data_IF_060352423336
#
_entry.id   IF_060352423336
#
_cell.length_a   1.000
_cell.length_b   1.000
_cell.length_c   1.000
_cell.angle_alpha   90.00
_cell.angle_beta   90.00
_cell.angle_gamma   90.00
#
_symmetry.space_group_name_H-M   'P 1'
#
loop_
_entity.id
_entity.type
_entity.pdbx_description
1 polymer ?
#
# COMPACT_ATOMS: atom_id res chain seq x y z
N UNK A 1 -13.85 -4.43 -30.32
CA UNK A 1 -12.72 -3.71 -30.06
C UNK A 1 -12.17 -4.94 -28.69
N UNK A 2 -12.35 -6.00 -29.14
CA UNK A 2 -11.89 -7.45 -28.19
C UNK A 2 -10.92 -7.40 -28.28
N UNK A 3 -9.69 -7.21 -27.96
CA UNK A 3 -8.48 -7.44 -28.09
C UNK A 3 -6.80 -6.95 -27.29
N UNK A 4 -7.55 -6.56 -26.19
CA UNK A 4 -6.33 -5.60 -24.89
C UNK A 4 -6.43 -6.23 -23.91
N UNK A 5 -7.63 -6.44 -23.15
CA UNK A 5 -7.69 -7.33 -21.49
C UNK A 5 -6.44 -8.79 -22.23
N UNK A 6 -5.76 -9.42 -23.11
CA UNK A 6 -5.89 -10.31 -23.47
C UNK A 6 -4.25 -10.91 -23.26
N UNK A 7 -3.53 -9.23 -23.22
CA UNK A 7 -2.16 -9.55 -23.52
C UNK A 7 -1.37 -9.08 -21.97
N UNK A 8 -2.36 -8.69 -20.76
CA UNK A 8 -1.53 -8.60 -20.02
C UNK A 8 -1.36 -10.09 -18.89
N UNK A 9 -2.48 -10.92 -19.50
CA UNK A 9 -2.53 -11.85 -18.64
C UNK A 9 -1.61 -13.00 -18.98
N UNK A 10 -0.25 -13.09 -19.85
CA UNK A 10 0.51 -14.12 -19.99
C UNK A 10 1.58 -14.52 -19.11
N UNK A 11 2.08 -13.89 -18.23
CA UNK A 11 3.23 -14.13 -17.44
C UNK A 11 2.86 -14.16 -15.60
N UNK A 12 1.27 -13.62 -15.28
CA UNK A 12 1.13 -14.13 -13.92
C UNK A 12 0.75 -15.75 -14.05
N UNK A 13 1.10 -16.61 -13.33
CA UNK A 13 0.77 -17.85 -12.83
C UNK A 13 -0.56 -18.06 -12.36
N UNK A 14 -0.82 -18.97 -13.12
CA UNK A 14 -3.19 -18.79 -13.14
C UNK A 14 -3.13 -19.72 -12.08
N UNK A 15 -2.45 -19.64 -10.75
CA UNK A 15 -3.25 -20.68 -9.95
C UNK A 15 -3.16 -19.84 -8.70
N UNK A 16 -3.33 -18.57 -8.40
CA UNK A 16 -3.53 -18.16 -7.47
C UNK A 16 -4.49 -16.65 -7.77
N UNK A 17 -5.34 -17.13 -8.69
CA UNK A 17 -6.94 -16.42 -8.65
C UNK A 17 -7.79 -17.42 -7.95
N UNK A 18 -7.40 -17.21 -6.84
CA UNK A 18 -8.16 -18.66 -5.93
C UNK A 18 -9.35 -18.38 -5.28
N UNK A 19 -10.19 -19.06 -5.23
CA UNK A 19 -11.91 -19.14 -4.27
C UNK A 19 -11.79 -17.63 -3.12
N UNK A 20 -10.99 -17.17 -2.65
CA UNK A 20 -10.54 -16.08 -1.83
C UNK A 20 -10.83 -14.77 -2.58
N UNK A 21 -10.47 -14.46 -4.23
CA UNK A 21 -11.14 -13.10 -4.97
C UNK A 21 -12.95 -13.71 -5.52
N UNK A 22 -13.05 -14.58 -5.33
CA UNK A 22 -14.66 -15.12 -5.26
C UNK A 22 -15.32 -14.67 -4.29
N UNK A 23 -14.90 -14.64 -3.03
CA UNK A 23 -15.15 -14.84 -1.98
C UNK A 23 -15.86 -13.31 -1.59
N UNK A 24 -14.52 -12.47 -1.61
CA UNK A 24 -14.18 -11.00 -1.56
C UNK A 24 -15.51 -10.16 -2.46
N UNK A 25 -15.31 -10.58 -3.61
CA UNK A 25 -16.89 -10.46 -4.46
C UNK A 25 -17.73 -10.13 -4.34
N UNK A 26 -18.20 -11.68 -3.71
CA UNK A 26 -19.32 -11.93 -3.11
C UNK A 26 -19.70 -10.75 -2.07
N UNK A 27 -18.97 -10.32 -0.99
CA UNK A 27 -18.70 -9.66 -0.40
C UNK A 27 -18.73 -8.30 -0.66
N UNK A 28 -17.86 -8.09 -1.26
CA UNK A 28 -18.32 -7.12 -2.22
C UNK A 28 -19.81 -6.61 -2.61
N UNK A 29 -20.51 -7.27 -3.05
CA UNK A 29 -21.91 -7.20 -3.65
C UNK A 29 -22.85 -7.60 -2.63
N UNK A 30 -22.62 -7.68 -1.44
CA UNK A 30 -23.31 -7.78 -0.43
C UNK A 30 -23.25 -6.69 0.55
N UNK A 31 -24.84 -5.92 0.26
CA UNK A 31 -24.81 -4.39 1.14
C UNK A 31 -24.71 -4.59 2.93
N UNK A 32 -25.06 -5.85 3.86
CA UNK A 32 -25.05 -6.63 4.99
C UNK A 32 -23.77 -6.19 5.27
N UNK A 33 -23.67 -5.19 6.42
CA UNK A 33 -22.47 -4.45 7.53
C UNK A 33 -22.03 -6.22 8.14
N UNK A 34 -23.07 -6.89 8.70
CA UNK A 34 -22.58 -7.82 9.87
C UNK A 34 -22.42 -8.86 8.99
N UNK A 35 -22.54 -8.73 7.25
CA UNK A 35 -22.00 -10.11 6.56
C UNK A 35 -20.67 -9.99 6.39
N UNK A 36 -19.91 -8.43 6.86
CA UNK A 36 -18.81 -8.00 6.25
C UNK A 36 -17.88 -8.93 8.17
N UNK A 37 -18.77 -7.86 8.85
CA UNK A 37 -17.78 -7.93 10.16
C UNK A 37 -17.37 -9.59 10.61
N UNK A 38 -18.85 -10.64 10.20
CA UNK A 38 -18.42 -12.07 10.63
C UNK A 38 -17.65 -12.23 9.40
N UNK A 39 -17.53 -12.10 8.77
CA UNK A 39 -16.59 -12.93 7.33
C UNK A 39 -15.19 -12.34 7.78
N UNK A 40 -14.80 -10.99 7.76
CA UNK A 40 -13.58 -10.24 8.46
C UNK A 40 -12.94 -11.07 9.97
N UNK A 41 -13.56 -11.64 10.29
CA UNK A 41 -13.18 -12.37 11.72
C UNK A 41 -12.85 -13.61 10.98
N UNK A 42 -12.95 -13.95 10.18
CA UNK A 42 -13.01 -15.51 9.58
C UNK A 42 -11.74 -15.37 8.72
N UNK A 43 -11.30 -14.31 8.55
CA UNK A 43 -9.85 -13.93 7.48
C UNK A 43 -8.79 -13.02 8.25
N UNK A 44 -9.49 -12.97 9.69
CA UNK A 44 -8.56 -12.54 10.31
C UNK A 44 -7.17 -13.22 10.83
N UNK A 45 -6.71 -14.56 10.22
CA UNK A 45 -6.03 -15.18 10.43
C UNK A 45 -4.84 -15.68 9.29
N UNK A 46 -5.51 -14.50 7.96
CA UNK A 46 -4.80 -14.51 6.63
C UNK A 46 -4.25 -13.31 6.57
N UNK A 47 -4.51 -12.18 7.46
CA UNK A 47 -4.02 -11.05 7.86
C UNK A 47 -3.26 -10.73 9.08
N UNK A 48 -1.89 -11.76 8.83
CA UNK A 48 -0.91 -11.82 10.01
C UNK A 48 -0.28 -9.92 10.12
N UNK A 49 -0.63 -9.42 10.89
CA UNK A 49 -0.13 -8.20 11.18
C UNK A 49 1.27 -7.92 11.06
N UNK A 50 1.67 -7.26 10.33
CA UNK A 50 3.39 -6.53 9.75
C UNK A 50 3.86 -5.55 11.09
N UNK A 51 4.77 -6.38 11.79
CA UNK A 51 5.22 -5.48 12.91
C UNK A 51 6.27 -4.41 12.51
N UNK A 52 7.02 -3.28 12.85
CA UNK A 52 7.82 -2.45 12.52
C UNK A 52 9.22 -3.15 12.26
N UNK A 53 9.64 -4.28 12.86
CA UNK A 53 10.77 -4.98 12.41
C UNK A 53 10.50 -5.42 11.28
N UNK A 54 9.40 -5.94 10.77
CA UNK A 54 9.32 -6.59 9.52
C UNK A 54 9.55 -5.82 8.33
N UNK A 55 8.92 -4.58 8.42
CA UNK A 55 9.22 -3.38 7.28
C UNK A 55 11.06 -2.82 7.33
N UNK A 56 11.54 -2.95 8.43
CA UNK A 56 12.71 -2.50 8.56
C UNK A 56 13.84 -3.74 7.73
N UNK A 57 13.45 -4.71 8.12
CA UNK A 57 14.23 -5.97 7.32
C UNK A 57 13.69 -6.47 6.33
N UNK A 58 12.41 -5.90 5.75
CA UNK A 58 11.82 -6.22 4.35
C UNK A 58 12.56 -5.47 3.45
N UNK A 59 12.33 -3.26 3.47
CA UNK A 59 13.09 -2.60 3.08
C UNK A 59 14.42 -2.95 2.41
N UNK A 60 15.34 -3.83 3.60
CA UNK A 60 16.65 -3.70 2.88
C UNK A 60 16.61 -3.64 1.41
N UNK A 61 15.60 -5.02 0.99
CA UNK A 61 15.75 -5.65 -0.76
C UNK A 61 14.32 -4.58 -0.92
N UNK A 62 14.37 -3.54 -1.60
CA UNK A 62 13.73 -2.37 -1.94
C UNK A 62 12.86 -3.42 -3.14
N UNK A 63 13.28 -3.75 -4.22
CA UNK A 63 12.93 -5.16 -5.47
C UNK A 63 12.21 -5.53 -5.00
N UNK A 64 13.07 -6.67 -3.74
CA UNK A 64 12.06 -7.38 -3.51
C UNK A 64 10.66 -7.19 -2.63
N UNK A 65 10.58 -5.36 -1.67
CA UNK A 65 9.65 -5.50 -0.79
C UNK A 65 8.73 -4.95 -2.04
N UNK A 66 8.84 -3.84 -2.96
CA UNK A 66 8.04 -3.67 -3.72
C UNK A 66 6.95 -4.91 -4.70
N UNK A 67 8.01 -5.86 -5.24
CA UNK A 67 7.13 -7.07 -5.39
C UNK A 67 6.09 -7.44 -4.58
N UNK A 68 7.04 -8.03 -3.51
CA UNK A 68 5.80 -9.02 -2.00
C UNK A 68 5.06 -8.39 -1.67
N UNK A 69 4.98 -6.94 -2.05
CA UNK A 69 4.20 -6.20 -1.53
C UNK A 69 2.52 -5.79 -2.31
N UNK A 70 3.44 -5.89 -3.84
CA UNK A 70 2.56 -5.40 -4.61
C UNK A 70 2.14 -4.17 -5.27
N UNK A 71 3.30 -3.69 -5.34
CA UNK A 71 3.33 -1.92 -5.69
C UNK A 71 3.05 -2.22 -6.93
N UNK A 72 1.96 -1.22 -7.99
CA UNK A 72 2.15 -0.72 -8.82
C UNK A 72 2.92 -0.10 -9.68
N UNK A 73 4.38 -0.51 -10.12
CA UNK A 73 5.48 0.91 -10.39
C UNK A 73 5.31 1.09 -11.85
N UNK A 74 4.21 0.71 -12.60
CA UNK A 74 4.01 1.58 -14.19
C UNK A 74 2.44 2.13 -13.85
N UNK A 75 2.40 3.70 -14.73
CA UNK A 75 1.21 3.85 -15.05
C UNK A 75 0.04 3.14 -15.51
N UNK A 76 -1.39 2.84 -15.18
CA UNK A 76 -2.05 2.14 -16.19
C UNK A 76 -2.81 2.57 -17.33
N UNK A 77 -2.85 3.84 -17.47
CA UNK A 77 -3.18 4.77 -18.46
C UNK A 77 -2.43 6.36 -18.81
N UNK A 78 -2.55 6.42 -20.47
CA UNK A 78 -1.95 7.71 -20.61
C UNK A 78 -2.99 8.79 -19.79
N UNK A 79 -4.06 8.53 -19.43
CA UNK A 79 -5.34 9.39 -19.05
C UNK A 79 -4.07 10.23 -17.50
N UNK A 80 -3.71 8.82 -16.68
CA UNK A 80 -3.14 8.73 -15.12
C UNK A 80 -1.90 9.20 -15.49
N UNK A 81 -1.20 9.21 -15.81
CA UNK A 81 0.06 9.68 -16.73
C UNK A 81 0.36 11.04 -17.06
N UNK A 82 -0.25 11.75 -17.89
CA UNK A 82 -0.61 12.75 -17.76
C UNK A 82 -1.64 13.65 -16.81
N UNK A 83 -2.04 12.87 -15.68
CA UNK A 83 -2.18 14.07 -14.72
C UNK A 83 -1.80 13.24 -13.40
N UNK A 84 -0.65 13.97 -13.01
CA UNK A 84 0.03 13.37 -11.74
C UNK A 84 -0.66 14.43 -10.43
N UNK A 85 -0.52 13.47 -9.28
CA UNK A 85 -1.50 14.33 -8.31
C UNK A 85 -0.22 13.62 -7.02
N UNK A 86 -0.55 15.17 -6.04
CA UNK A 86 0.54 15.54 -5.09
C UNK A 86 -0.59 15.05 -3.79
N UNK A 87 0.27 13.80 -2.76
CA UNK A 87 -0.24 13.56 -1.46
C UNK A 87 0.34 13.79 -0.27
N UNK A 88 -0.37 15.11 0.28
CA UNK A 88 0.51 15.13 1.90
C UNK A 88 -0.29 13.53 3.12
N UNK A 89 0.33 13.29 3.70
CA UNK A 89 0.50 11.82 4.23
C UNK A 89 0.52 12.43 5.93
N UNK A 90 -0.17 12.82 6.54
CA UNK A 90 0.35 13.26 8.23
C UNK A 90 0.09 11.77 9.18
N UNK A 91 1.06 11.36 9.58
CA UNK A 91 1.40 9.99 10.21
C UNK A 91 1.88 10.33 11.61
N UNK A 92 1.15 9.16 12.64
CA UNK A 92 1.99 9.17 14.16
C UNK A 92 2.09 7.70 14.90
N UNK A 93 1.59 6.54 13.90
CA UNK A 93 1.65 5.51 14.40
C UNK A 93 1.38 4.30 13.84
N UNK A 94 1.77 3.11 13.93
CA UNK A 94 1.33 1.80 13.02
C UNK A 94 1.90 1.75 11.52
N UNK A 95 3.11 1.57 11.39
CA UNK A 95 3.33 1.72 9.96
C UNK A 95 2.92 0.46 8.83
N UNK A 96 2.35 -0.37 9.49
CA UNK A 96 1.53 -1.29 8.61
C UNK A 96 0.19 -0.54 8.14
N UNK A 97 -0.59 0.06 8.97
CA UNK A 97 -1.60 1.08 8.26
C UNK A 97 -0.99 2.10 7.39
N UNK A 98 0.34 2.97 7.31
CA UNK A 98 0.63 4.04 6.74
C UNK A 98 1.51 3.21 5.22
N UNK A 99 1.82 2.00 5.51
CA UNK A 99 2.55 1.12 4.16
C UNK A 99 0.94 0.67 3.36
N UNK A 100 -0.06 0.44 3.90
CA UNK A 100 -1.44 -0.62 3.40
C UNK A 100 -2.19 0.76 2.56
N UNK A 101 -2.21 2.26 3.72
CA UNK A 101 -2.79 3.42 2.47
C UNK A 101 -1.87 3.92 1.36
N UNK A 102 -0.59 4.48 1.52
CA UNK A 102 0.61 4.16 0.56
C UNK A 102 0.24 3.81 -0.71
N UNK A 103 0.30 1.97 -0.77
CA UNK A 103 0.29 0.75 -1.30
C UNK A 103 -1.04 1.42 -2.15
N UNK A 104 -2.03 1.56 -1.29
CA UNK A 104 -3.78 1.80 -1.98
C UNK A 104 -3.50 2.87 -3.00
N UNK A 105 -3.01 4.44 -2.82
CA UNK A 105 -3.02 5.08 -3.25
C UNK A 105 -1.38 5.42 -4.39
N UNK A 106 -0.48 4.27 -4.27
CA UNK A 106 0.39 4.70 -5.02
C UNK A 106 0.69 4.59 -6.08
N UNK A 107 1.37 5.17 -7.24
CA UNK A 107 1.58 5.65 -8.40
C UNK A 107 2.61 6.02 -8.72
N UNK A 108 3.28 5.56 -9.84
CA UNK A 108 4.81 6.40 -9.96
C UNK A 108 4.58 7.72 -10.32
N UNK A 109 3.82 8.07 -11.27
CA UNK A 109 3.74 9.58 -11.63
C UNK A 109 2.93 10.71 -10.60
N UNK A 110 2.61 10.19 -9.59
CA UNK A 110 1.75 10.52 -8.72
C UNK A 110 3.43 11.03 -7.00
N UNK A 111 3.38 12.00 -6.71
CA UNK A 111 4.26 12.88 -5.51
C UNK A 111 3.25 12.15 -4.23
N UNK A 112 4.52 11.79 -3.10
CA UNK A 112 3.63 11.94 -1.45
C UNK A 112 5.07 12.31 -1.02
N UNK A 113 4.32 12.98 -0.06
CA UNK A 113 5.57 14.10 1.25
C UNK A 113 4.39 13.21 2.19
N UNK A 114 5.11 12.69 3.23
CA UNK A 114 4.93 11.97 4.73
C UNK A 114 5.66 12.83 5.94
N UNK A 115 4.41 13.20 6.15
CA UNK A 115 5.18 13.80 7.32
C UNK A 115 4.66 13.45 8.57
N UNK A 116 5.45 12.81 9.43
CA UNK A 116 5.53 11.97 10.66
C UNK A 116 5.79 13.00 11.91
N UNK A 117 4.91 12.79 12.49
CA UNK A 117 4.70 13.89 14.02
C UNK A 117 5.92 13.71 14.87
N UNK A 118 6.23 14.50 15.07
CA UNK A 118 7.87 14.87 16.09
C UNK A 118 7.46 14.06 17.25
N UNK A 119 6.59 13.60 17.80
CA UNK A 119 6.60 12.78 19.12
C UNK A 119 6.15 11.51 18.64
N UNK A 120 6.33 10.98 17.81
CA UNK A 120 6.22 9.73 17.24
C UNK A 120 7.59 8.89 17.91
N UNK A 121 7.28 7.47 17.96
CA UNK A 121 8.17 6.64 18.13
C UNK A 121 9.66 6.55 17.62
N UNK A 122 10.67 6.96 17.72
CA UNK A 122 11.74 6.57 17.06
C UNK A 122 11.82 5.71 15.86
N UNK A 123 11.34 4.27 16.68
CA UNK A 123 11.63 3.32 15.88
C UNK A 123 10.31 3.40 14.53
N UNK A 124 8.89 3.68 14.76
CA UNK A 124 7.88 3.69 13.99
C UNK A 124 8.60 5.16 12.66
N UNK A 125 9.32 6.03 13.00
CA UNK A 125 10.03 7.01 12.14
C UNK A 125 10.93 6.54 11.27
N UNK A 126 12.01 5.56 11.94
CA UNK A 126 12.69 4.56 11.11
C UNK A 126 11.71 3.93 10.33
N UNK A 127 10.86 2.73 10.75
CA UNK A 127 10.61 2.61 9.35
C UNK A 127 9.71 2.46 8.51
N UNK A 128 8.90 4.45 8.83
CA UNK A 128 8.51 4.96 7.67
C UNK A 128 9.43 5.34 6.64
N UNK A 129 10.56 5.98 7.45
CA UNK A 129 11.11 6.33 6.47
C UNK A 129 12.07 5.27 5.39
N UNK A 130 12.23 3.71 5.99
CA UNK A 130 12.53 2.75 5.12
C UNK A 130 11.94 2.53 3.99
N UNK A 131 10.69 2.35 4.48
CA UNK A 131 9.45 1.94 3.47
C UNK A 131 9.38 3.44 2.41
N UNK A 132 9.44 4.71 2.70
CA UNK A 132 9.62 5.67 1.60
C UNK A 132 10.82 5.88 0.73
N UNK A 133 12.11 5.27 1.46
CA UNK A 133 13.38 5.13 0.85
C UNK A 133 13.17 4.13 -0.44
N UNK A 134 12.38 2.88 -0.47
CA UNK A 134 12.15 2.07 -0.99
C UNK A 134 11.65 2.92 -2.79
N UNK A 135 11.19 3.87 -2.64
CA UNK A 135 10.53 5.12 -4.03
C UNK A 135 11.08 6.01 -3.86
N UNK A 136 12.45 5.84 -4.20
CA UNK A 136 13.23 7.21 -4.29
C UNK A 136 12.79 8.11 -5.29
N UNK A 137 11.87 8.24 -6.22
CA UNK A 137 12.03 9.07 -7.46
C UNK A 137 10.24 9.84 -6.64
N UNK A 138 9.77 9.45 -5.92
CA UNK A 138 8.61 10.07 -5.56
C UNK A 138 7.67 10.32 -4.32
N UNK A 139 8.49 9.07 -3.09
CA UNK A 139 7.80 9.34 -1.92
C UNK A 139 9.21 9.90 -0.96
N UNK A 140 8.82 10.96 -0.22
CA UNK A 140 9.61 12.00 0.46
C UNK A 140 9.04 11.79 1.88
N UNK A 141 9.59 11.86 2.67
CA UNK A 141 9.22 12.23 4.09
C UNK A 141 9.63 13.60 4.61
N UNK A 142 8.58 14.57 5.14
CA UNK A 142 8.71 15.88 4.95
C UNK A 142 9.84 16.24 6.18
N UNK A 143 11.09 17.44 5.38
CA UNK A 143 11.74 18.06 6.16
C UNK A 143 11.68 18.47 7.26
N UNK A 144 10.62 18.93 8.01
CA UNK A 144 10.58 20.03 9.38
C UNK A 144 9.22 18.91 9.67
N UNK A 145 9.86 17.62 10.72
CA UNK A 145 8.64 17.47 11.54
C UNK A 145 7.82 18.68 12.61
N UNK A 146 6.49 18.60 13.03
CA UNK A 146 6.14 19.03 14.12
C UNK A 146 5.32 18.11 15.13
N UNK A 147 5.39 19.34 15.86
CA UNK A 147 4.73 18.31 17.50
C UNK A 147 2.90 18.80 17.02
N UNK A 148 2.30 18.11 16.65
CA UNK A 148 0.76 17.93 16.48
C UNK A 148 -0.26 18.48 17.46
N UNK A 149 -0.93 19.43 17.80
CA UNK A 149 -1.80 19.07 18.83
C UNK A 149 -3.45 18.88 17.93
N UNK A 150 -4.24 18.51 19.03
CA UNK A 150 -5.39 18.03 18.94
C UNK A 150 -6.39 19.23 19.55
#
# INVERSE_FOLDING_TARGET
AVTIAGLLAVNEKPTQFSRKALRALRIANNDSVEAWHREMKNWSWEFEAKNTEWYLNATQDCAWFQWIRGYIMSSLSQEEADFPIAFSLLVYKDVEMVERLLRSVYRPQNFYCIHVDKKAQPKFYKAVHAVASCFPDNVRIASRQINVQW
#
